data_IF_800137598530
#
_entry.id   IF_800137598530
#
_cell.length_a   1.000
_cell.length_b   1.000
_cell.length_c   1.000
_cell.angle_alpha   90.00
_cell.angle_beta   90.00
_cell.angle_gamma   90.00
#
_symmetry.space_group_name_H-M   'P 1'
#
loop_
_entity.id
_entity.type
_entity.pdbx_description
1 polymer ?
#
# COMPACT_ATOMS: atom_id res chain seq x y z
N UNK A 1 23.60 12.94 14.88
CA UNK A 1 23.99 11.36 15.46
C UNK A 1 23.46 10.46 14.66
N UNK A 2 21.70 10.30 14.93
CA UNK A 2 20.56 9.65 14.39
C UNK A 2 20.43 10.21 13.19
N UNK A 3 20.38 11.62 12.57
CA UNK A 3 19.72 11.85 11.73
C UNK A 3 20.62 12.12 10.43
N UNK A 4 22.02 12.24 10.80
CA UNK A 4 23.17 12.01 9.76
C UNK A 4 23.46 10.25 8.86
N UNK A 5 23.42 9.84 10.39
CA UNK A 5 22.94 8.14 10.10
C UNK A 5 22.19 7.79 8.96
N UNK A 6 21.15 8.33 8.91
CA UNK A 6 19.88 7.77 8.37
C UNK A 6 20.36 8.50 6.84
N UNK A 7 20.27 10.25 6.94
CA UNK A 7 20.73 10.56 5.76
C UNK A 7 21.78 10.03 4.98
N UNK A 8 22.72 9.40 5.38
CA UNK A 8 24.20 8.72 5.08
C UNK A 8 23.25 7.11 4.41
N UNK A 9 22.45 6.83 5.12
CA UNK A 9 21.92 5.42 4.52
C UNK A 9 21.00 5.95 3.05
N UNK A 10 20.98 7.23 2.76
CA UNK A 10 20.03 7.37 1.79
C UNK A 10 18.98 7.43 1.66
N UNK A 11 18.13 7.97 2.95
CA UNK A 11 17.12 8.15 3.72
C UNK A 11 16.73 9.62 3.74
N UNK A 12 15.86 10.43 2.55
CA UNK A 12 15.30 11.59 2.81
C UNK A 12 14.25 12.04 3.55
N UNK A 13 14.53 13.61 4.37
CA UNK A 13 13.00 13.79 5.24
C UNK A 13 11.81 13.75 4.30
N UNK A 14 10.84 12.88 4.74
CA UNK A 14 9.43 13.05 3.98
C UNK A 14 8.51 14.63 3.65
N UNK A 15 9.22 15.34 4.11
CA UNK A 15 8.94 16.89 3.34
C UNK A 15 8.32 16.54 1.82
N UNK A 16 7.43 17.25 1.61
CA UNK A 16 6.92 16.83 -0.09
C UNK A 16 8.22 18.01 -0.66
N UNK A 17 8.79 18.61 -0.35
CA UNK A 17 9.92 19.95 -0.78
C UNK A 17 10.66 18.74 -1.49
N UNK A 18 11.37 17.95 -0.18
CA UNK A 18 12.97 17.00 0.17
C UNK A 18 12.30 15.96 -1.68
N UNK A 19 11.20 15.40 -1.04
CA UNK A 19 10.62 14.23 -2.53
C UNK A 19 10.62 14.75 -3.84
N UNK A 20 9.69 16.04 -4.02
CA UNK A 20 10.12 17.18 -5.34
C UNK A 20 11.32 17.23 -5.65
N UNK A 21 12.22 17.56 -4.83
CA UNK A 21 13.72 17.90 -5.52
C UNK A 21 14.44 16.50 -5.50
N UNK A 22 13.83 15.70 -4.63
CA UNK A 22 14.92 13.99 -5.41
C UNK A 22 14.24 13.77 -6.55
N UNK A 23 12.97 13.93 -6.75
CA UNK A 23 12.05 12.87 -8.31
C UNK A 23 12.98 13.98 -9.11
N UNK A 24 12.93 15.67 -8.88
CA UNK A 24 13.43 16.50 -10.01
C UNK A 24 15.08 16.46 -10.30
N UNK A 25 16.18 15.85 -9.23
CA UNK A 25 17.37 15.27 -9.46
C UNK A 25 17.08 13.79 -10.64
N UNK A 26 16.27 13.33 -10.86
CA UNK A 26 16.11 11.77 -11.54
C UNK A 26 15.96 10.80 -10.61
N UNK A 27 15.92 10.84 -9.13
CA UNK A 27 16.03 9.82 -8.03
C UNK A 27 15.10 8.94 -7.85
N UNK A 28 14.40 7.84 -7.88
CA UNK A 28 13.25 7.27 -7.78
C UNK A 28 13.14 7.22 -6.12
N UNK A 29 11.86 7.85 -5.84
CA UNK A 29 11.51 7.89 -4.33
C UNK A 29 10.62 6.17 -3.91
N UNK A 30 11.02 5.73 -2.33
CA UNK A 30 10.34 4.81 -2.53
C UNK A 30 9.48 5.99 -0.51
N UNK A 31 8.22 5.26 -0.90
CA UNK A 31 7.18 5.81 -0.02
C UNK A 31 6.40 4.66 0.45
N UNK A 32 6.64 4.85 2.12
CA UNK A 32 5.74 4.03 2.58
C UNK A 32 4.32 4.59 2.83
N UNK A 33 2.70 4.06 2.37
CA UNK A 33 1.60 4.77 1.95
C UNK A 33 0.91 4.45 3.55
N UNK A 34 1.07 3.18 4.70
CA UNK A 34 0.55 3.52 5.64
C UNK A 34 0.79 4.19 6.81
N UNK A 35 2.27 4.66 6.90
CA UNK A 35 2.81 5.18 8.07
C UNK A 35 2.66 4.72 9.33
N UNK A 36 2.36 5.41 10.31
CA UNK A 36 1.97 5.05 11.62
C UNK A 36 0.94 4.54 11.99
N UNK A 37 0.01 4.99 10.62
CA UNK A 37 -1.29 4.41 11.33
C UNK A 37 -1.54 3.02 11.16
N UNK A 38 -1.27 2.58 10.12
CA UNK A 38 -0.74 0.95 10.00
C UNK A 38 -0.26 0.37 10.89
N UNK A 39 1.17 1.13 11.66
CA UNK A 39 2.00 0.69 12.59
C UNK A 39 1.45 0.27 13.71
N UNK A 40 -0.25 1.02 14.08
CA UNK A 40 -1.37 0.60 15.30
C UNK A 40 -1.97 -0.38 15.16
N UNK A 41 -2.15 -1.06 13.76
CA UNK A 41 -2.79 -1.96 13.18
C UNK A 41 -2.27 -3.20 13.19
N UNK A 42 -0.97 -3.18 12.75
CA UNK A 42 -0.26 -4.57 12.89
C UNK A 42 0.41 -4.55 13.60
N UNK A 43 -0.46 -6.13 13.86
CA UNK A 43 -0.06 -7.11 14.68
C UNK A 43 -0.01 -8.45 13.75
N UNK A 44 1.02 -8.89 14.74
CA UNK A 44 1.40 -10.34 14.06
C UNK A 44 0.51 -11.19 14.00
N UNK A 45 -0.13 -11.71 12.66
CA UNK A 45 -1.23 -12.20 12.21
C UNK A 45 -0.73 -12.36 11.11
N UNK A 46 -1.27 -13.69 10.26
CA UNK A 46 -1.14 -14.90 9.77
C UNK A 46 -2.60 -14.75 8.53
N UNK A 47 -3.23 -13.69 9.68
CA UNK A 47 -4.29 -13.79 8.42
C UNK A 47 -4.84 -12.47 7.52
N UNK A 48 -4.58 -11.70 8.30
CA UNK A 48 -5.19 -10.49 8.38
C UNK A 48 -3.52 -9.71 7.84
N UNK A 49 -3.96 -8.97 6.74
CA UNK A 49 -2.76 -7.41 5.75
C UNK A 49 -3.79 -6.17 5.88
N UNK A 50 -3.35 -5.44 6.12
CA UNK A 50 -4.12 -4.06 7.15
C UNK A 50 -3.41 -2.96 5.34
N UNK A 51 -4.24 -2.64 4.49
CA UNK A 51 -3.65 -1.31 4.08
C UNK A 51 -4.54 -0.14 4.12
N UNK A 52 -3.72 0.92 4.66
CA UNK A 52 -4.14 2.12 4.54
C UNK A 52 -4.63 3.35 3.44
N UNK A 53 -5.93 3.80 2.81
CA UNK A 53 -5.94 4.03 1.24
C UNK A 53 -6.58 5.64 1.68
N UNK A 54 -6.26 6.19 2.60
CA UNK A 54 -6.76 7.52 2.91
C UNK A 54 -5.95 8.43 2.73
N UNK A 55 -4.58 7.95 2.23
CA UNK A 55 -3.21 8.86 2.07
C UNK A 55 -3.44 9.21 0.37
N UNK A 56 -3.78 10.82 -0.09
CA UNK A 56 -3.40 11.01 -1.28
C UNK A 56 -2.81 11.67 -1.67
N UNK A 57 -1.42 12.02 -0.57
CA UNK A 57 -0.50 13.16 -1.18
C UNK A 57 0.58 12.44 -1.89
N UNK A 58 0.90 11.34 -2.13
CA UNK A 58 2.06 10.39 -2.81
C UNK A 58 1.43 10.77 -4.54
N UNK A 59 0.23 10.70 -4.29
CA UNK A 59 -0.80 10.46 -5.65
C UNK A 59 -0.40 11.99 -6.78
N UNK A 60 -0.95 12.93 -5.55
CA UNK A 60 -0.64 14.19 -6.05
C UNK A 60 0.39 14.38 -6.47
N UNK A 61 1.53 14.35 -5.72
CA UNK A 61 2.82 14.61 -6.11
C UNK A 61 3.32 14.29 -7.22
N UNK A 62 2.94 12.49 -7.35
CA UNK A 62 3.25 11.66 -8.82
C UNK A 62 2.62 12.16 -9.75
N UNK A 63 1.01 12.84 -10.01
CA UNK A 63 0.57 13.51 -11.21
C UNK A 63 1.40 14.90 -11.23
N UNK A 64 1.77 15.31 -10.49
CA UNK A 64 2.40 17.29 -10.48
C UNK A 64 3.57 16.78 -11.28
N UNK A 65 4.19 15.53 -11.48
CA UNK A 65 5.58 15.42 -11.56
C UNK A 65 5.86 14.43 -13.33
N UNK A 66 4.33 14.40 -13.16
CA UNK A 66 4.09 12.73 -13.99
C UNK A 66 5.39 11.94 -14.20
N UNK A 67 4.91 11.38 -12.90
CA UNK A 67 6.05 9.94 -12.56
C UNK A 67 5.20 8.89 -12.57
N UNK A 68 5.75 7.81 -12.82
CA UNK A 68 4.80 6.09 -12.77
C UNK A 68 5.28 6.24 -11.00
N UNK A 69 3.58 5.57 -11.01
CA UNK A 69 3.57 4.96 -9.26
C UNK A 69 3.89 3.55 -9.00
N UNK A 70 5.14 2.93 -8.82
CA UNK A 70 4.96 1.73 -8.58
C UNK A 70 5.04 0.76 -7.39
N UNK A 71 3.34 0.23 -7.66
CA UNK A 71 2.66 -0.57 -6.20
C UNK A 71 3.84 -1.56 -5.57
N UNK A 72 4.13 -1.14 -4.62
CA UNK A 72 5.29 -2.62 -3.84
C UNK A 72 4.74 -3.13 -2.78
N UNK A 73 4.54 -4.47 -2.74
CA UNK A 73 4.20 -4.91 -1.49
C UNK A 73 4.98 -6.20 -1.05
N UNK A 74 5.21 -6.08 0.14
CA UNK A 74 6.23 -6.65 1.69
C UNK A 74 5.14 -7.79 2.33
N UNK A 75 5.41 -9.14 2.50
CA UNK A 75 4.61 -10.19 2.63
C UNK A 75 5.54 -10.94 4.29
N UNK A 76 4.94 -11.17 5.62
CA UNK A 76 5.93 -11.30 6.55
C UNK A 76 6.47 -9.75 7.26
N UNK A 77 6.37 -9.10 7.04
CA UNK A 77 7.22 -7.85 7.39
C UNK A 77 6.59 -8.02 9.10
N UNK A 78 4.94 -7.66 9.34
CA UNK A 78 4.11 -7.76 10.32
C UNK A 78 5.22 -8.84 11.45
N UNK A 79 5.44 -10.17 10.78
CA UNK A 79 5.79 -11.44 11.22
C UNK A 79 7.39 -11.26 11.67
N UNK A 80 8.17 -10.45 11.35
CA UNK A 80 9.42 -10.31 11.35
C UNK A 80 10.05 -9.77 12.88
N UNK A 81 9.18 -8.43 13.16
CA UNK A 81 9.18 -7.96 14.63
C UNK A 81 7.86 -7.30 14.98
N UNK A 82 7.64 -8.50 15.93
CA UNK A 82 6.46 -7.99 16.16
C UNK A 82 6.18 -6.61 17.20
N UNK A 83 5.35 -5.75 17.31
CA UNK A 83 5.14 -4.32 17.95
C UNK A 83 4.35 -4.71 19.27
N UNK A 84 4.64 -4.30 20.50
CA UNK A 84 3.53 -4.16 21.54
C UNK A 84 3.17 -3.23 21.23
N UNK A 85 1.60 -3.47 20.83
CA UNK A 85 0.50 -2.20 20.44
C UNK A 85 -0.12 -2.04 21.73
N UNK A 86 0.64 -0.89 22.31
CA UNK A 86 -0.81 -0.52 23.77
C UNK A 86 -1.72 0.60 22.92
N UNK A 87 -2.79 0.58 22.19
CA UNK A 87 -3.54 1.10 21.48
C UNK A 87 -4.22 2.79 22.08
N UNK A 88 -4.69 2.37 23.62
CA UNK A 88 -5.02 3.54 24.16
C UNK A 88 -4.27 4.54 24.51
N UNK A 89 -3.06 3.76 24.85
CA UNK A 89 -1.87 4.93 25.12
C UNK A 89 -1.32 5.33 24.22
N UNK A 90 -0.98 4.68 23.05
CA UNK A 90 -0.21 5.23 21.56
C UNK A 90 -0.83 6.03 20.82
N UNK A 91 -2.68 5.91 21.10
CA UNK A 91 -3.03 7.02 20.03
C UNK A 91 -3.40 8.43 21.18
N UNK A 92 -3.35 8.42 22.38
CA UNK A 92 -3.14 9.45 23.18
C UNK A 92 -1.99 10.21 23.21
N UNK A 93 -0.55 9.38 23.48
CA UNK A 93 0.80 9.70 22.69
C UNK A 93 0.61 10.39 21.43
N UNK A 94 0.11 9.38 20.57
CA UNK A 94 -0.09 10.52 19.15
C UNK A 94 -0.29 11.52 18.67
N UNK A 95 -1.77 11.73 19.85
CA UNK A 95 -2.34 12.98 19.78
C UNK A 95 -1.60 14.05 20.47
N UNK A 96 -0.97 13.85 21.46
CA UNK A 96 -0.29 14.75 22.19
C UNK A 96 1.29 14.84 21.58
N UNK A 97 1.84 13.90 21.27
CA UNK A 97 3.35 14.35 20.98
C UNK A 97 4.12 13.86 19.61
N UNK A 98 3.18 13.11 18.93
CA UNK A 98 3.57 12.63 17.65
C UNK A 98 3.75 11.60 17.36
N UNK A 99 4.17 10.42 18.63
CA UNK A 99 5.24 9.27 18.38
C UNK A 99 4.13 8.46 19.65
N UNK A 100 3.92 6.96 18.69
CA UNK A 100 3.50 5.92 19.73
C UNK A 100 4.48 5.26 20.47
N UNK A 101 4.35 6.35 21.85
CA UNK A 101 5.14 6.05 22.78
C UNK A 101 3.90 5.24 23.58
N UNK A 102 4.61 3.57 24.43
CA UNK A 102 5.55 3.29 23.99
C UNK A 102 5.14 1.80 22.75
N UNK A 103 6.11 1.79 21.89
CA UNK A 103 6.36 0.39 21.01
C UNK A 103 7.41 0.06 21.10
N UNK A 104 7.44 -0.92 21.80
CA UNK A 104 8.79 -2.00 21.89
C UNK A 104 8.52 -2.63 20.85
N UNK A 105 9.47 -2.90 20.15
CA UNK A 105 9.08 -4.62 18.99
C UNK A 105 10.17 -5.10 19.54
N UNK A 106 9.44 -6.33 19.54
CA UNK A 106 10.02 -7.36 20.23
C UNK A 106 9.97 -8.29 18.87
N UNK A 107 11.36 -9.34 19.11
CA UNK A 107 10.95 -10.16 18.01
C UNK A 107 11.65 -11.80 19.25
N UNK A 108 12.88 -12.20 18.53
CA UNK A 108 13.50 -13.70 19.11
C UNK A 108 13.88 -13.40 20.46
N UNK A 109 13.48 -14.00 21.77
CA UNK A 109 13.39 -13.80 23.39
C UNK A 109 13.21 -12.80 23.79
N UNK A 110 12.29 -11.70 23.00
CA UNK A 110 11.44 -10.46 24.09
C UNK A 110 12.75 -9.73 23.67
N UNK A 111 14.17 -9.80 22.92
CA UNK A 111 14.60 -8.77 22.12
C UNK A 111 14.18 -8.00 21.04
N UNK A 112 14.69 -6.84 20.69
CA UNK A 112 14.59 -6.28 19.11
C UNK A 112 15.14 -6.83 18.16
N UNK A 113 15.69 -8.14 17.93
CA UNK A 113 15.79 -9.50 17.18
C UNK A 113 14.94 -9.60 16.29
N UNK A 114 15.06 -9.66 14.73
CA UNK A 114 14.23 -10.13 14.01
C UNK A 114 14.07 -11.19 14.04
N UNK A 115 12.77 -12.06 13.75
CA UNK A 115 12.53 -13.36 13.40
C UNK A 115 13.05 -13.99 12.05
N UNK A 116 13.63 -15.45 12.55
CA UNK A 116 14.19 -16.01 10.80
C UNK A 116 12.73 -16.18 10.08
N UNK A 117 12.14 -15.45 9.54
CA UNK A 117 10.88 -15.73 8.68
C UNK A 117 11.36 -15.32 6.87
N UNK A 118 11.19 -15.70 6.10
CA UNK A 118 11.58 -15.49 4.52
C UNK A 118 10.52 -14.02 4.65
N UNK A 119 11.26 -13.15 3.99
CA UNK A 119 10.23 -12.26 3.56
C UNK A 119 10.44 -11.89 1.94
N UNK A 120 9.12 -11.68 1.23
CA UNK A 120 8.63 -11.87 -0.22
C UNK A 120 8.20 -10.20 -0.40
N UNK A 121 9.11 -9.71 -1.57
CA UNK A 121 8.78 -8.65 -1.86
C UNK A 121 8.33 -8.35 -3.05
N UNK A 122 6.67 -8.19 -3.27
CA UNK A 122 6.47 -8.52 -4.63
C UNK A 122 6.39 -6.65 -5.40
N UNK A 123 6.64 -6.76 -6.53
CA UNK A 123 7.27 -6.06 -6.84
C UNK A 123 6.21 -5.16 -8.40
N UNK A 124 5.16 -4.83 -8.57
CA UNK A 124 4.18 -4.87 -9.66
C UNK A 124 4.78 -4.10 -10.82
N UNK A 125 3.95 -3.69 -11.82
CA UNK A 125 3.92 -3.06 -13.18
C UNK A 125 3.92 -1.37 -12.91
N UNK A 126 4.65 -0.42 -13.37
CA UNK A 126 4.63 0.82 -13.14
C UNK A 126 3.03 1.59 -13.76
N UNK A 127 2.30 2.56 -13.35
CA UNK A 127 1.07 2.89 -13.29
C UNK A 127 1.61 4.34 -13.26
N UNK A 128 1.29 4.61 -14.91
CA UNK A 128 1.14 6.47 -15.35
C UNK A 128 0.22 7.28 -15.08
N UNK A 129 0.54 8.39 -14.86
CA UNK A 129 -0.65 9.35 -14.89
C UNK A 129 -0.81 9.48 -16.40
N UNK A 130 -2.61 9.85 -16.89
CA UNK A 130 -2.78 9.80 -17.85
C UNK A 130 -3.05 11.21 -18.30
N UNK A 131 -2.17 11.68 -19.64
CA UNK A 131 -2.59 12.99 -19.91
C UNK A 131 -3.76 13.57 -20.12
N UNK A 132 -4.11 14.39 -19.79
CA UNK A 132 -5.24 15.51 -19.79
C UNK A 132 -6.70 14.67 -19.03
N UNK A 133 -6.60 13.43 -18.45
CA UNK A 133 -7.40 12.97 -17.17
C UNK A 133 -7.13 13.26 -15.73
N UNK A 134 -5.60 13.12 -15.71
CA UNK A 134 -5.16 13.15 -14.26
C UNK A 134 -4.58 14.46 -13.93
N UNK A 135 -5.25 15.39 -13.55
CA UNK A 135 -4.89 16.77 -12.60
C UNK A 135 -4.87 16.89 -11.22
N UNK A 136 -3.46 17.54 -10.90
CA UNK A 136 -3.54 17.44 -9.37
C UNK A 136 -4.19 18.05 -8.96
N UNK A 137 -4.71 19.08 -9.42
CA UNK A 137 -6.17 20.37 -8.72
C UNK A 137 -7.42 19.33 -8.68
N UNK A 138 -7.99 18.93 -9.52
CA UNK A 138 -9.23 18.10 -9.06
C UNK A 138 -9.15 16.53 -8.43
N UNK A 139 -9.80 16.79 -7.11
CA UNK A 139 -10.01 15.92 -5.77
C UNK A 139 -10.38 14.07 -6.69
N UNK A 140 -11.11 14.98 -7.80
CA UNK A 140 -11.46 13.33 -8.13
C UNK A 140 -10.52 12.58 -9.32
N UNK A 141 -9.64 13.15 -10.01
CA UNK A 141 -8.83 12.76 -10.85
C UNK A 141 -7.58 11.98 -9.76
N UNK A 142 -7.29 12.85 -8.49
CA UNK A 142 -6.46 12.04 -7.79
C UNK A 142 -7.24 10.75 -7.15
N UNK A 143 -8.18 10.82 -6.73
CA UNK A 143 -8.86 9.95 -5.94
C UNK A 143 -9.42 8.77 -7.41
N UNK A 144 -9.40 9.56 -8.42
CA UNK A 144 -9.66 7.89 -9.15
C UNK A 144 -7.82 6.95 -9.72
N UNK A 145 -7.02 7.72 -9.99
CA UNK A 145 -5.38 7.52 -10.01
C UNK A 145 -5.24 7.16 -8.22
N UNK A 146 -5.58 7.01 -7.27
CA UNK A 146 -5.03 6.40 -6.53
C UNK A 146 -5.93 5.07 -5.97
N UNK A 147 -7.49 4.88 -6.60
CA UNK A 147 -7.87 3.55 -6.95
C UNK A 147 -7.27 2.55 -7.51
N UNK A 148 -6.48 2.72 -8.55
CA UNK A 148 -6.06 2.57 -9.47
C UNK A 148 -4.86 1.58 -8.90
N UNK A 149 -4.30 2.46 -8.15
CA UNK A 149 -2.95 1.71 -7.17
C UNK A 149 -3.48 1.08 -6.75
N UNK A 150 -4.26 1.17 -5.82
CA UNK A 150 -5.12 0.32 -4.67
C UNK A 150 -5.64 -0.76 -5.04
N UNK A 151 -6.00 -1.00 -6.28
CA UNK A 151 -6.59 -2.16 -7.17
C UNK A 151 -5.56 -3.28 -7.67
N UNK A 152 -4.33 -2.44 -8.20
CA UNK A 152 -2.88 -3.14 -8.74
C UNK A 152 -2.63 -3.88 -7.34
N UNK A 153 -2.31 -2.93 -6.36
CA UNK A 153 -2.11 -3.41 -4.68
C UNK A 153 -2.62 -4.69 -4.48
N UNK A 154 -4.11 -4.85 -4.58
CA UNK A 154 -5.04 -5.87 -4.44
C UNK A 154 -4.79 -6.94 -4.98
N UNK A 155 -4.79 -6.89 -6.38
CA UNK A 155 -4.57 -8.21 -7.68
C UNK A 155 -3.27 -8.49 -7.64
N UNK A 156 -2.26 -7.80 -6.79
CA UNK A 156 -0.89 -7.93 -6.66
C UNK A 156 -0.83 -9.26 -5.07
N UNK A 157 -1.59 -8.73 -4.18
CA UNK A 157 -1.96 -9.53 -2.77
C UNK A 157 -2.28 -10.68 -3.30
N UNK A 158 -3.62 -11.13 -3.99
CA UNK A 158 -4.23 -12.13 -4.14
C UNK A 158 -3.52 -13.44 -5.06
N UNK A 159 -2.73 -12.39 -5.56
CA UNK A 159 -1.70 -13.08 -7.14
C UNK A 159 -0.14 -14.06 -6.26
N UNK A 160 -0.04 -13.31 -5.42
CA UNK A 160 1.39 -13.49 -4.36
C UNK A 160 1.49 -14.02 -3.12
N UNK A 161 0.00 -13.96 -2.65
CA UNK A 161 0.00 -14.57 -1.14
C UNK A 161 -0.09 -15.55 -1.00
N UNK A 162 0.02 -16.86 -1.97
CA UNK A 162 -0.42 -18.37 -1.61
C UNK A 162 0.94 -18.28 -1.82
N UNK A 163 1.86 -18.08 -2.70
CA UNK A 163 3.73 -18.51 -2.68
C UNK A 163 4.13 -17.74 -1.75
N UNK A 164 3.73 -16.29 -0.98
CA UNK A 164 4.57 -16.12 -0.19
C UNK A 164 4.17 -16.94 1.45
N UNK A 165 3.46 -18.03 1.21
CA UNK A 165 3.14 -19.13 2.46
C UNK A 165 2.09 -18.73 3.30
N UNK A 166 1.49 -17.33 2.76
CA UNK A 166 -0.24 -17.27 3.35
C UNK A 166 -1.83 -17.24 2.12
N UNK A 167 -1.51 -18.75 2.25
CA UNK A 167 -2.97 -18.82 1.48
C UNK A 167 -4.10 -18.14 1.71
N UNK A 168 -4.51 -18.16 2.97
CA UNK A 168 -5.44 -18.29 3.74
C UNK A 168 -5.33 -16.71 4.53
N UNK A 169 -4.84 -15.54 4.04
CA UNK A 169 -4.51 -14.21 4.45
C UNK A 169 -5.81 -13.16 3.72
N UNK A 170 -6.63 -12.32 4.28
CA UNK A 170 -7.67 -11.63 3.96
C UNK A 170 -7.19 -9.98 4.30
N UNK A 171 -7.38 -8.89 3.20
CA UNK A 171 -7.11 -8.01 3.02
C UNK A 171 -8.02 -7.19 3.48
N UNK A 172 -7.35 -6.43 4.20
CA UNK A 172 -8.44 -5.07 4.77
C UNK A 172 -8.21 -3.79 4.51
N UNK A 173 -9.03 -3.05 3.81
CA UNK A 173 -8.60 -1.97 3.55
C UNK A 173 -9.54 -0.78 4.56
N UNK A 174 -8.32 0.44 5.13
CA UNK A 174 -8.66 1.39 5.86
C UNK A 174 -9.22 2.57 5.53
N UNK A 175 -9.79 2.98 5.01
CA UNK A 175 -10.48 4.11 4.55
C UNK A 175 -10.82 5.23 5.59
N UNK A 176 -9.76 6.16 6.15
CA UNK A 176 -10.54 7.11 7.57
C UNK A 176 -10.84 5.90 8.53
N UNK A 177 -12.34 6.18 8.55
CA UNK A 177 -13.15 5.27 9.75
C UNK A 177 -13.93 3.87 8.80
N UNK A 178 -13.73 3.56 7.89
CA UNK A 178 -14.26 2.32 7.06
C UNK A 178 -13.25 1.73 6.94
N UNK A 179 -13.62 0.26 7.67
CA UNK A 179 -12.93 -1.08 7.33
C UNK A 179 -13.47 -1.70 5.99
N UNK A 180 -13.00 -1.67 5.04
CA UNK A 180 -13.60 -3.07 3.97
C UNK A 180 -12.36 -4.11 4.37
N UNK A 181 -13.28 -5.20 4.06
CA UNK A 181 -12.09 -6.65 4.15
C UNK A 181 -12.65 -7.01 2.72
N UNK A 182 -11.24 -7.56 2.05
CA UNK A 182 -11.50 -8.30 0.66
C UNK A 182 -11.40 -9.53 1.28
N UNK A 183 -12.16 -10.27 1.40
CA UNK A 183 -11.50 -11.68 1.04
C UNK A 183 -11.69 -12.20 -0.05
N UNK A 184 -11.24 -13.20 -0.86
CA UNK A 184 -11.19 -14.19 -1.95
C UNK A 184 -12.26 -15.02 -2.65
N UNK A 185 -13.24 -14.67 -1.28
CA UNK A 185 -14.61 -15.13 -1.51
C UNK A 185 -15.68 -14.11 -2.46
N UNK A 186 -15.30 -12.93 -2.20
CA UNK A 186 -15.77 -11.59 -2.72
C UNK A 186 -16.01 -11.22 -4.07
N UNK A 187 -14.51 -11.71 -4.91
CA UNK A 187 -14.20 -11.53 -6.18
C UNK A 187 -15.58 -12.59 -7.16
N UNK A 188 -15.82 -13.63 -6.90
CA UNK A 188 -16.09 -14.79 -7.52
C UNK A 188 -17.97 -14.11 -7.75
N UNK A 189 -18.09 -13.08 -7.80
CA UNK A 189 -19.53 -12.51 -7.50
C UNK A 189 -20.00 -11.02 -8.40
N UNK A 190 -18.85 -10.42 -9.26
CA UNK A 190 -18.58 -9.49 -9.87
C UNK A 190 -17.84 -9.98 -11.46
N UNK A 191 -18.90 -11.13 -11.90
CA UNK A 191 -18.28 -10.90 -13.79
C UNK A 191 -19.62 -10.04 -13.81
N UNK A 192 -19.65 -9.43 -14.74
CA UNK A 192 -20.18 -8.23 -15.67
C UNK A 192 -20.76 -9.22 -16.77
N UNK A 193 -22.04 -9.60 -16.77
CA UNK A 193 -22.39 -9.76 -17.72
C UNK A 193 -22.85 -8.97 -19.19
N UNK A 194 -21.94 -9.16 -19.60
CA UNK A 194 -21.85 -8.19 -21.18
C UNK A 194 -22.24 -9.64 -22.53
N UNK A 195 -23.40 -8.85 -22.94
CA UNK A 195 -24.42 -8.88 -23.60
C UNK A 195 -23.66 -9.87 -24.86
N UNK A 196 -24.43 -10.83 -25.37
CA UNK A 196 -24.34 -11.50 -26.56
C UNK A 196 -24.77 -10.06 -27.62
N UNK A 197 -23.52 -10.00 -28.33
CA UNK A 197 -23.89 -9.57 -29.79
C UNK A 197 -22.82 -10.26 -31.08
N UNK A 198 -23.37 -10.67 -31.82
CA UNK A 198 -22.59 -11.57 -33.21
C UNK A 198 -22.76 -12.80 -33.49
N UNK A 199 -23.63 -13.42 -34.42
CA UNK A 199 -23.20 -14.04 -35.18
C UNK A 199 -23.96 -13.42 -36.60
N UNK A 200 -23.54 -13.05 -37.42
CA UNK A 200 -24.07 -12.45 -38.86
C UNK A 200 -23.94 -14.18 -39.77
N UNK A 201 -24.37 -14.81 -39.83
CA UNK A 201 -24.30 -15.86 -40.90
C UNK A 201 -25.12 -15.32 -42.55
N UNK A 202 -24.27 -14.76 -43.21
CA UNK A 202 -25.19 -14.62 -44.61
C UNK A 202 -24.68 -16.40 -45.29
N UNK A 203 -25.39 -16.20 -46.11
CA UNK A 203 -25.52 -18.11 -46.85
C UNK A 203 -27.40 -18.06 -47.22
N UNK A 204 -27.62 -18.18 -47.75
CA UNK A 204 -27.38 -18.18 -49.20
C UNK A 204 -28.72 -17.94 -49.94
N UNK A 205 -28.60 -16.97 -51.27
CA UNK A 205 -29.46 -17.00 -52.33
C UNK A 205 -29.11 -18.24 -53.25
N UNK A 206 -30.10 -18.86 -53.25
CA UNK A 206 -31.00 -19.70 -54.80
C UNK A 206 -32.02 -20.62 -54.46
#
# INVERSE_FOLDING_TARGET
MLRDFVLALGCLTVARRGIENSLLQGNSVLVVTGGQAEMLCSKFSDTEMHFVTHHSGFVRVAMTHRVPLVPILSFSENNLLSNVCFPRMQRYTMSKVGFPFPTVPYGKFYLPLPNKLPITVVVGRPILPEPGMDCPENPEHVQRYQQRYFKSLEVLFFKYRAKAGYPKMTLVLHHRNEIHRVSAAAEETKEPTGEQEKEEKTKDLE
#
